data_IF_447533837356
#
_entry.id   IF_447533837356
#
_cell.length_a   1.000
_cell.length_b   1.000
_cell.length_c   1.000
_cell.angle_alpha   90.00
_cell.angle_beta   90.00
_cell.angle_gamma   90.00
#
_symmetry.space_group_name_H-M   'P 1'
#
loop_
_entity.id
_entity.type
_entity.pdbx_description
1 polymer ?
#
# COMPACT_ATOMS: atom_id res chain seq x y z
N UNK A 1 -9.88 38.31 37.47
CA UNK A 1 -9.06 37.37 36.20
C UNK A 1 -10.24 37.07 35.63
N UNK A 2 -11.56 36.17 36.15
CA UNK A 2 -12.88 36.13 35.00
C UNK A 2 -13.82 37.22 34.85
N UNK A 3 -13.70 38.25 35.32
CA UNK A 3 -14.13 39.62 34.54
C UNK A 3 -13.83 39.87 33.66
N UNK A 4 -12.62 39.89 33.12
CA UNK A 4 -12.06 40.17 32.00
C UNK A 4 -11.91 39.00 30.55
N UNK A 5 -12.02 38.31 31.00
CA UNK A 5 -12.53 36.98 30.36
C UNK A 5 -13.71 36.95 30.29
N UNK A 6 -14.84 37.22 30.69
CA UNK A 6 -16.33 37.42 30.06
C UNK A 6 -16.74 38.84 29.57
N UNK A 7 -15.61 40.05 29.76
CA UNK A 7 -15.73 41.26 28.77
C UNK A 7 -14.98 40.57 27.33
N UNK A 8 -14.33 40.31 27.66
CA UNK A 8 -13.16 39.73 26.02
C UNK A 8 -14.37 39.04 25.38
N UNK A 9 -14.96 37.77 25.98
CA UNK A 9 -15.78 37.06 25.00
C UNK A 9 -17.01 37.62 24.60
N UNK A 10 -17.13 38.82 25.58
CA UNK A 10 -19.21 39.32 24.89
C UNK A 10 -18.32 40.52 23.77
N UNK A 11 -17.25 41.15 24.18
CA UNK A 11 -16.85 41.64 22.98
C UNK A 11 -16.53 41.64 21.46
N UNK A 12 -16.03 39.89 21.19
CA UNK A 12 -15.78 38.77 20.28
C UNK A 12 -17.25 38.70 19.74
N UNK A 13 -18.10 37.82 20.84
CA UNK A 13 -19.32 37.98 20.15
C UNK A 13 -20.16 39.05 19.45
N UNK A 14 -19.88 40.08 19.95
CA UNK A 14 -20.47 41.05 19.52
C UNK A 14 -19.98 41.55 17.92
N UNK A 15 -18.80 41.39 17.78
CA UNK A 15 -18.32 41.51 16.26
C UNK A 15 -18.60 40.45 15.49
N UNK A 16 -19.88 40.98 14.43
CA UNK A 16 -20.23 40.44 13.51
C UNK A 16 -19.53 39.35 12.86
N UNK A 17 -18.38 40.08 12.49
CA UNK A 17 -17.36 40.21 11.55
C UNK A 17 -16.62 38.74 12.03
N UNK A 18 -16.09 38.79 13.33
CA UNK A 18 -14.89 37.67 13.47
C UNK A 18 -16.38 36.33 14.06
N UNK A 19 -17.47 36.49 14.29
CA UNK A 19 -17.82 35.59 14.34
C UNK A 19 -18.41 34.56 12.71
N UNK A 20 -18.72 35.61 12.25
CA UNK A 20 -18.97 34.80 10.51
C UNK A 20 -17.74 34.24 10.28
N UNK A 21 -16.89 34.67 10.83
CA UNK A 21 -15.32 34.14 10.45
C UNK A 21 -15.06 32.91 11.23
N UNK A 22 -15.44 33.13 12.28
CA UNK A 22 -14.94 31.70 13.14
C UNK A 22 -15.62 30.74 12.96
N UNK A 23 -16.96 30.98 12.21
CA UNK A 23 -17.60 29.68 11.87
C UNK A 23 -17.97 29.23 10.72
N UNK A 24 -17.63 30.21 9.67
CA UNK A 24 -17.80 29.88 8.20
C UNK A 24 -16.70 29.33 8.10
N UNK A 25 -15.50 29.85 7.91
CA UNK A 25 -14.12 29.37 7.72
C UNK A 25 -13.99 28.00 8.04
N UNK A 26 -14.25 27.12 9.59
CA UNK A 26 -14.03 25.89 9.69
C UNK A 26 -14.88 25.09 8.57
N UNK A 27 -16.52 25.69 8.82
CA UNK A 27 -17.46 24.83 7.92
C UNK A 27 -17.03 24.83 6.19
N UNK A 28 -16.78 26.27 5.53
CA UNK A 28 -15.79 25.79 4.09
C UNK A 28 -14.56 24.52 3.97
N UNK A 29 -13.69 24.86 5.06
CA UNK A 29 -12.40 23.81 4.88
C UNK A 29 -13.64 22.32 5.07
N UNK A 30 -14.01 22.27 6.02
CA UNK A 30 -14.80 20.72 6.27
C UNK A 30 -14.94 20.73 4.85
N UNK A 31 -16.15 21.36 4.42
CA UNK A 31 -16.96 21.27 3.13
C UNK A 31 -15.74 21.07 1.98
N UNK A 32 -15.12 21.82 1.87
CA UNK A 32 -13.73 21.72 0.67
C UNK A 32 -12.95 20.52 1.12
N UNK A 33 -12.85 20.04 2.14
CA UNK A 33 -12.34 18.81 2.77
C UNK A 33 -12.95 17.69 2.05
N UNK A 34 -14.03 17.45 2.46
CA UNK A 34 -15.32 16.32 1.97
C UNK A 34 -15.60 16.49 0.63
N UNK A 35 -15.49 17.56 -0.07
CA UNK A 35 -15.30 17.16 -1.54
C UNK A 35 -14.47 17.01 -2.28
N UNK A 36 -13.27 17.21 -1.53
CA UNK A 36 -11.48 17.16 -2.18
C UNK A 36 -11.45 15.41 -2.13
N UNK A 37 -11.59 15.09 -1.03
CA UNK A 37 -11.29 13.85 -0.25
C UNK A 37 -12.70 12.74 -0.21
N UNK A 38 -13.39 13.08 -0.03
CA UNK A 38 -14.96 12.35 0.30
C UNK A 38 -14.96 11.42 -0.84
N UNK A 39 -14.42 11.30 -2.06
CA UNK A 39 -14.21 10.86 -3.38
C UNK A 39 -13.14 10.24 -3.55
N UNK A 40 -11.83 9.89 -2.61
CA UNK A 40 -10.64 9.70 -2.61
C UNK A 40 -10.50 8.25 -1.76
N UNK A 41 -12.08 7.91 -0.81
CA UNK A 41 -11.48 6.84 0.53
C UNK A 41 -10.49 7.50 1.55
N UNK A 42 -9.77 8.69 1.94
CA UNK A 42 -9.01 8.84 2.56
C UNK A 42 -9.67 9.84 3.57
N UNK A 43 -11.22 10.39 3.61
CA UNK A 43 -12.10 11.08 4.27
C UNK A 43 -12.53 9.89 5.43
N UNK A 44 -12.01 9.08 6.19
CA UNK A 44 -12.56 8.30 7.18
C UNK A 44 -13.49 8.05 7.51
N UNK A 45 -14.50 7.76 6.96
CA UNK A 45 -16.25 7.01 6.92
C UNK A 45 -15.82 5.45 7.29
N UNK A 46 -15.00 4.86 8.24
CA UNK A 46 -14.70 3.70 8.81
C UNK A 46 -14.76 2.68 8.32
N UNK A 47 -15.31 2.62 6.57
CA UNK A 47 -14.82 1.62 6.01
C UNK A 47 -14.60 2.04 4.60
N UNK A 48 -12.69 1.99 5.05
CA UNK A 48 -11.89 2.13 3.61
C UNK A 48 -12.13 0.91 2.70
N UNK A 49 -12.85 0.96 1.53
CA UNK A 49 -13.28 0.42 0.48
C UNK A 49 -11.51 0.75 0.17
N UNK A 50 -10.88 -0.46 0.53
CA UNK A 50 -9.60 -0.16 -0.55
C UNK A 50 -9.47 -1.71 -1.50
N UNK A 51 -9.84 -1.07 -2.31
CA UNK A 51 -9.91 -2.03 -3.76
C UNK A 51 -8.54 -2.27 -4.28
N UNK A 52 -8.84 -3.37 -3.89
CA UNK A 52 -7.43 -4.54 -4.30
C UNK A 52 -6.54 -3.93 -5.39
N UNK A 53 -5.70 -3.75 -5.10
CA UNK A 53 -4.26 -3.40 -6.20
C UNK A 53 -4.40 -4.44 -7.16
N UNK A 54 -5.08 -4.38 -8.72
CA UNK A 54 -5.20 -4.88 -9.80
C UNK A 54 -3.71 -5.48 -10.00
N UNK A 55 -2.92 -6.36 -10.35
CA UNK A 55 -1.49 -6.68 -10.76
C UNK A 55 -1.39 -8.07 -11.42
N UNK A 56 -1.00 -7.77 -12.49
CA UNK A 56 -0.86 -8.77 -13.36
C UNK A 56 0.56 -9.76 -12.72
N UNK A 57 0.18 -10.97 -12.97
CA UNK A 57 1.90 -11.98 -12.73
C UNK A 57 2.13 -13.05 -14.21
N UNK A 58 3.06 -12.78 -14.64
CA UNK A 58 3.93 -13.58 -16.26
C UNK A 58 4.75 -14.18 -15.53
N UNK A 59 4.45 -16.06 -15.60
CA UNK A 59 5.80 -16.18 -15.23
C UNK A 59 6.68 -16.91 -16.19
N UNK A 60 8.19 -15.79 -16.54
CA UNK A 60 8.54 -16.68 -17.51
C UNK A 60 9.70 -17.54 -16.91
N UNK A 61 10.56 -17.72 -15.77
CA UNK A 61 11.00 -19.06 -15.11
C UNK A 61 10.46 -19.51 -14.28
N UNK A 62 9.62 -20.88 -14.67
CA UNK A 62 9.13 -21.68 -13.41
C UNK A 62 9.66 -22.76 -12.42
N UNK A 63 11.03 -22.84 -12.57
CA UNK A 63 11.76 -23.68 -12.14
C UNK A 63 13.11 -22.94 -11.08
N UNK A 64 13.24 -22.25 -11.12
CA UNK A 64 14.11 -20.60 -10.08
C UNK A 64 13.61 -21.36 -8.87
N UNK A 65 14.20 -21.91 -7.65
CA UNK A 65 13.70 -21.64 -6.04
C UNK A 65 13.07 -19.72 -5.54
N UNK A 66 14.03 -18.95 -6.24
CA UNK A 66 13.34 -17.86 -5.81
C UNK A 66 12.51 -17.49 -6.83
N UNK A 67 12.00 -17.85 -7.80
CA UNK A 67 10.50 -17.95 -8.39
C UNK A 67 9.59 -18.02 -8.07
N UNK A 68 9.78 -19.67 -6.74
CA UNK A 68 8.35 -20.05 -6.65
C UNK A 68 8.66 -19.58 -5.07
N UNK A 69 9.42 -18.96 -4.18
CA UNK A 69 9.52 -18.12 -3.23
C UNK A 69 8.53 -17.16 -3.35
N UNK A 70 8.67 -16.20 -4.46
CA UNK A 70 8.46 -14.85 -4.65
C UNK A 70 6.77 -15.47 -4.88
N UNK A 71 6.55 -16.29 -5.74
CA UNK A 71 5.00 -16.65 -5.87
C UNK A 71 4.32 -17.00 -4.59
N UNK A 72 5.20 -17.78 -3.82
CA UNK A 72 4.77 -17.84 -2.34
C UNK A 72 4.34 -16.40 -1.87
N UNK A 73 5.46 -15.88 -1.67
CA UNK A 73 4.99 -14.73 -0.77
C UNK A 73 3.76 -13.43 -1.42
N UNK A 74 3.79 -13.76 -2.83
CA UNK A 74 2.56 -12.78 -3.16
C UNK A 74 1.91 -13.55 -2.58
N UNK A 75 1.00 -14.61 -2.65
CA UNK A 75 0.37 -15.34 -2.33
C UNK A 75 -0.42 -15.79 -1.06
N UNK A 76 0.85 -14.89 -0.02
CA UNK A 76 0.75 -14.66 1.37
C UNK A 76 0.69 -13.56 1.97
N UNK A 77 0.94 -12.39 0.94
CA UNK A 77 0.34 -10.96 0.71
C UNK A 77 -1.19 -11.04 0.46
N UNK A 78 -1.50 -9.70 1.72
CA UNK A 78 -3.20 -9.58 2.24
C UNK A 78 -3.89 -9.42 0.97
N UNK A 79 -4.76 -10.57 0.54
CA UNK A 79 -5.88 -10.70 -0.48
C UNK A 79 -6.57 -8.91 -0.62
N UNK A 80 -6.82 -8.41 0.73
CA UNK A 80 -7.31 -7.06 0.49
C UNK A 80 -6.43 -6.02 0.19
N UNK A 81 -4.84 -6.15 -0.12
CA UNK A 81 -3.93 -5.49 -0.55
C UNK A 81 -3.93 -5.45 -2.01
N UNK A 82 -4.30 -6.67 -2.83
CA UNK A 82 -3.69 -6.70 -3.87
C UNK A 82 -4.69 -7.80 -4.69
N UNK A 83 -4.82 -7.63 -6.33
CA UNK A 83 -5.81 -8.51 -6.92
C UNK A 83 -4.86 -9.29 -7.88
N UNK A 84 -4.60 -10.25 -7.84
CA UNK A 84 -3.94 -11.16 -8.85
C UNK A 84 -4.51 -11.84 -9.36
N UNK A 85 -3.62 -11.30 -10.82
CA UNK A 85 -4.28 -11.74 -12.32
C UNK A 85 -3.00 -12.58 -13.31
N UNK A 86 -2.75 -13.78 -13.23
CA UNK A 86 -2.35 -14.63 -13.68
C UNK A 86 -2.60 -14.86 -15.21
N UNK A 87 -1.55 -13.93 -16.06
CA UNK A 87 -1.25 -13.70 -17.54
C UNK A 87 -0.48 -15.10 -17.90
N UNK A 88 -0.85 -15.81 -19.27
CA UNK A 88 -0.31 -16.94 -19.70
C UNK A 88 0.93 -16.37 -20.95
N UNK A 89 0.82 -14.68 -21.42
CA UNK A 89 1.76 -14.04 -22.14
C UNK A 89 1.96 -13.03 -21.78
N UNK A 90 2.96 -12.22 -22.04
CA UNK A 90 3.77 -10.92 -21.54
C UNK A 90 2.75 -9.66 -22.37
N UNK A 91 2.64 -9.88 -23.91
CA UNK A 91 1.73 -9.29 -24.68
C UNK A 91 0.03 -9.31 -24.05
N UNK A 92 -0.09 -9.91 -23.62
CA UNK A 92 -1.24 -10.02 -23.14
C UNK A 92 -1.56 -8.82 -21.71
N UNK A 93 -0.97 -9.26 -20.94
CA UNK A 93 -0.37 -8.61 -19.69
C UNK A 93 0.07 -6.85 -20.41
N UNK A 94 0.61 -6.83 -20.94
CA UNK A 94 0.73 -5.64 -21.34
C UNK A 94 -0.25 -4.68 -22.11
N UNK A 95 -0.78 -5.61 -22.72
CA UNK A 95 -2.00 -5.26 -23.43
C UNK A 95 -3.30 -4.27 -22.13
N UNK A 96 -3.61 -5.47 -20.81
CA UNK A 96 -4.31 -4.93 -19.94
C UNK A 96 -3.44 -3.74 -19.28
N UNK A 97 -2.12 -3.82 -18.82
CA UNK A 97 -1.70 -2.65 -18.12
C UNK A 97 -1.57 -0.99 -19.32
N UNK A 98 -2.03 -1.64 -20.16
CA UNK A 98 -1.95 -0.25 -21.18
C UNK A 98 -3.78 0.07 -21.38
N UNK A 99 -4.32 -0.72 -20.71
CA UNK A 99 -5.89 -0.06 -20.72
C UNK A 99 -6.31 0.10 -19.46
N UNK A 100 -5.48 0.21 -18.63
CA UNK A 100 -5.44 0.33 -16.91
C UNK A 100 -6.68 -0.82 -16.45
N UNK A 101 -6.35 -2.09 -17.13
CA UNK A 101 -7.22 -2.78 -16.19
C UNK A 101 -6.35 -3.70 -14.75
N UNK A 102 -4.73 -3.47 -15.10
CA UNK A 102 -4.17 -3.66 -13.72
C UNK A 102 -3.15 -2.12 -13.90
N UNK A 103 -2.33 -2.65 -12.30
CA UNK A 103 -1.64 -1.03 -12.40
C UNK A 103 -0.27 -1.75 -12.67
N UNK A 104 0.08 -2.82 -12.35
CA UNK A 104 1.65 -3.33 -12.99
C UNK A 104 1.60 -4.76 -13.28
N UNK A 105 2.73 -5.28 -13.66
CA UNK A 105 3.15 -6.82 -14.16
C UNK A 105 4.45 -6.88 -13.41
N UNK A 106 4.42 -8.15 -11.97
CA UNK A 106 5.37 -8.87 -11.84
C UNK A 106 5.98 -9.93 -12.91
N UNK A 107 6.78 -9.85 -12.97
CA UNK A 107 7.69 -11.07 -13.89
C UNK A 107 8.57 -11.93 -12.87
N UNK A 108 7.80 -13.40 -12.78
CA UNK A 108 8.76 -14.09 -11.73
C UNK A 108 9.50 -15.04 -12.69
N UNK A 109 10.93 -14.70 -12.52
CA UNK A 109 11.80 -14.96 -12.76
C UNK A 109 13.21 -15.26 -11.60
N UNK A 110 14.57 -16.08 -11.73
CA UNK A 110 15.04 -16.04 -10.79
C UNK A 110 15.74 -14.76 -9.74
N UNK A 111 15.75 -13.63 -11.07
CA UNK A 111 15.26 -11.78 -9.99
C UNK A 111 13.88 -11.42 -10.58
N UNK A 112 13.26 -10.93 -9.48
CA UNK A 112 11.93 -10.87 -9.77
C UNK A 112 11.87 -9.33 -10.38
N UNK A 113 10.70 -9.04 -11.09
CA UNK A 113 10.69 -7.61 -11.81
C UNK A 113 9.39 -7.00 -11.75
N UNK A 114 9.13 -5.67 -11.48
CA UNK A 114 7.66 -5.09 -12.08
C UNK A 114 7.72 -3.82 -12.82
N UNK A 115 6.72 -4.09 -13.59
CA UNK A 115 6.78 -3.09 -15.16
C UNK A 115 5.63 -2.38 -14.03
N UNK A 116 5.76 -1.29 -14.50
CA UNK A 116 4.35 -0.13 -14.15
C UNK A 116 4.51 0.96 -15.52
N UNK A 117 2.82 1.29 -15.77
CA UNK A 117 2.19 2.30 -16.46
C UNK A 117 2.91 3.92 -16.60
N UNK A 118 2.30 4.24 -15.22
CA UNK A 118 2.61 5.12 -14.59
C UNK A 118 2.74 5.76 -13.24
N UNK A 119 3.59 6.69 -12.21
CA UNK A 119 3.56 6.72 -11.34
C UNK A 119 2.07 7.54 -10.58
N UNK A 120 1.63 6.26 -9.38
CA UNK A 120 0.81 6.29 -8.73
C UNK A 120 1.08 5.62 -7.58
N UNK A 121 -0.24 5.69 -6.28
CA UNK A 121 -0.35 5.01 -5.24
C UNK A 121 -0.38 3.71 -5.60
N UNK A 122 -0.92 2.92 -6.29
CA UNK A 122 -1.20 1.53 -6.50
C UNK A 122 0.24 1.00 -6.86
N UNK A 123 0.79 1.76 -8.18
CA UNK A 123 2.54 1.54 -8.37
C UNK A 123 3.28 1.60 -7.21
N UNK A 124 3.11 2.86 -6.33
CA UNK A 124 3.88 2.84 -5.38
C UNK A 124 4.30 1.47 -4.01
N UNK A 125 2.92 0.87 -3.92
CA UNK A 125 2.63 -0.31 -3.25
C UNK A 125 3.20 -1.21 -4.26
N UNK A 126 3.01 -1.42 -5.44
CA UNK A 126 3.57 -2.57 -5.67
C UNK A 126 5.17 -2.59 -5.70
N UNK A 127 5.60 -1.30 -5.72
CA UNK A 127 7.25 -1.24 -6.14
C UNK A 127 7.83 -1.51 -4.20
N UNK A 128 6.99 -0.96 -3.47
CA UNK A 128 7.10 -1.28 -1.67
C UNK A 128 7.31 -3.10 -1.57
N UNK A 129 6.31 -3.82 -2.58
CA UNK A 129 6.31 -4.93 -1.92
C UNK A 129 7.62 -5.77 -2.75
N UNK A 130 7.59 -5.44 -4.02
CA UNK A 130 9.12 -6.01 -4.34
C UNK A 130 10.07 -6.01 -3.86
N UNK A 131 10.20 -4.44 -3.05
CA UNK A 131 11.28 -4.10 -2.08
C UNK A 131 11.74 -4.96 -0.89
N UNK A 132 10.69 -5.00 -0.17
CA UNK A 132 10.35 -5.81 0.75
C UNK A 132 11.01 -7.34 0.58
N UNK A 133 10.59 -7.76 -0.58
CA UNK A 133 10.83 -9.17 -1.10
C UNK A 133 12.39 -9.47 -0.81
N UNK A 134 12.70 -8.40 -1.84
CA UNK A 134 14.17 -8.32 -1.88
C UNK A 134 15.15 -8.69 -1.22
N UNK A 135 14.93 -7.39 0.08
CA UNK A 135 15.27 -7.14 1.56
C UNK A 135 15.08 -8.77 2.25
N UNK A 136 13.93 -9.25 2.55
CA UNK A 136 13.77 -10.17 3.02
C UNK A 136 14.76 -11.28 2.19
N UNK A 137 14.24 -11.78 1.05
CA UNK A 137 15.37 -12.20 0.78
C UNK A 137 17.07 -12.37 0.45
N UNK A 138 17.44 -11.39 0.67
CA UNK A 138 19.30 -10.61 1.07
C UNK A 138 19.15 -11.09 2.42
N UNK A 139 18.25 -10.77 3.28
CA UNK A 139 19.07 -11.07 4.81
C UNK A 139 18.80 -12.72 4.99
N UNK A 140 17.48 -13.63 4.24
CA UNK A 140 17.75 -14.85 4.58
C UNK A 140 18.76 -15.56 3.60
N UNK A 141 19.63 -14.90 2.99
CA UNK A 141 21.05 -15.25 2.01
C UNK A 141 21.89 -15.25 2.89
N UNK A 142 22.45 -13.43 3.66
CA UNK A 142 23.39 -13.57 4.45
C UNK A 142 22.99 -14.07 5.50
N UNK A 143 21.50 -14.35 6.22
CA UNK A 143 21.81 -15.43 7.38
C UNK A 143 22.36 -16.68 6.95
N UNK A 144 22.14 -17.31 5.73
CA UNK A 144 22.51 -18.58 5.26
C UNK A 144 23.91 -18.46 5.14
N UNK A 145 24.63 -17.76 4.84
CA UNK A 145 25.97 -17.30 4.46
C UNK A 145 26.68 -17.14 5.64
N UNK A 146 26.47 -16.60 6.53
CA UNK A 146 27.07 -16.24 7.61
C UNK A 146 27.39 -16.54 8.92
N UNK A 147 25.73 -17.29 9.24
CA UNK A 147 25.11 -17.75 10.10
C UNK A 147 24.36 -19.28 9.97
N UNK A 148 25.00 -20.47 9.10
CA UNK A 148 23.93 -21.41 8.91
C UNK A 148 23.54 -22.36 10.00
N UNK A 149 24.44 -22.15 11.12
CA UNK A 149 23.59 -22.69 12.38
C UNK A 149 22.19 -22.10 12.93
N UNK A 150 22.09 -20.71 12.56
CA UNK A 150 20.63 -20.25 12.61
C UNK A 150 19.55 -20.65 12.01
N UNK A 151 19.78 -21.39 10.88
CA UNK A 151 18.99 -21.70 10.35
C UNK A 151 18.21 -23.01 10.77
N UNK A 152 19.13 -23.95 10.79
CA UNK A 152 18.58 -25.25 11.29
C UNK A 152 18.16 -25.12 12.57
N UNK A 153 18.01 -24.34 13.60
CA UNK A 153 17.49 -23.99 14.66
C UNK A 153 15.99 -23.22 14.67
N UNK A 154 16.25 -22.36 13.40
CA UNK A 154 14.54 -21.52 12.70
C UNK A 154 14.02 -23.03 12.16
N UNK A 155 14.72 -23.85 11.60
CA UNK A 155 13.50 -24.80 10.80
C UNK A 155 12.97 -26.55 12.23
N UNK A 156 14.11 -26.74 13.35
CA UNK A 156 13.52 -27.33 14.50
C UNK A 156 12.48 -26.45 15.15
N UNK A 157 12.40 -24.89 15.32
CA UNK A 157 11.21 -24.32 16.17
C UNK A 157 9.76 -24.48 15.29
N UNK A 158 10.29 -24.44 14.02
CA UNK A 158 9.02 -24.25 13.30
C UNK A 158 8.52 -25.99 13.21
N UNK A 159 9.32 -26.70 13.31
CA UNK A 159 8.79 -28.63 13.70
C UNK A 159 8.22 -28.60 14.89
N UNK A 160 8.20 -28.04 15.85
CA UNK A 160 7.81 -28.10 17.24
C UNK A 160 6.41 -27.70 17.07
N UNK A 161 6.54 -26.44 16.39
CA UNK A 161 5.16 -25.67 16.33
C UNK A 161 3.47 -25.98 15.62
N UNK A 162 4.43 -27.31 14.83
CA UNK A 162 3.55 -27.94 14.22
C UNK A 162 2.68 -29.18 14.50
#
# INVERSE_FOLDING_TARGET
MLHLLKYQFLQTIRSRSIMFWALAFPLILGTLFYVSFGNTGLAGTGETDWEPVPVAIVTVESSSANAASFLTFLNETDQDMIDIHSYKTEKAAKKALRREEISGIYYVKSVPSLTIASNGINQSILSSLLDSYEKNADMIRDIATQHPEKLSDAERISEDIS
#
